data_IF_236357877952
#
_entry.id   IF_236357877952
#
_cell.length_a   1.000
_cell.length_b   1.000
_cell.length_c   1.000
_cell.angle_alpha   90.00
_cell.angle_beta   90.00
_cell.angle_gamma   90.00
#
_symmetry.space_group_name_H-M   'P 1'
#
loop_
_entity.id
_entity.type
_entity.pdbx_description
1 polymer ?
#
# COMPACT_ATOMS: atom_id res chain seq x y z
N UNK A 1 8.37 -17.36 16.20
CA UNK A 1 8.75 -16.18 15.98
C UNK A 1 9.84 -15.99 17.33
N UNK A 2 11.22 -15.42 17.13
CA UNK A 2 12.51 -15.18 17.81
C UNK A 2 11.87 -14.08 19.09
N UNK A 3 12.18 -14.11 20.03
CA UNK A 3 11.71 -12.98 21.11
C UNK A 3 12.57 -11.61 20.78
N UNK A 4 13.51 -11.52 20.69
CA UNK A 4 14.22 -10.37 20.05
C UNK A 4 13.58 -9.58 18.41
N UNK A 5 12.60 -10.69 17.69
CA UNK A 5 11.83 -10.31 16.05
C UNK A 5 11.18 -10.06 16.63
N UNK A 6 10.14 -10.54 17.66
CA UNK A 6 8.60 -10.01 18.06
C UNK A 6 9.05 -8.70 19.51
N UNK A 7 10.25 -8.46 19.91
CA UNK A 7 10.23 -7.13 20.31
C UNK A 7 10.50 -5.88 19.36
N UNK A 8 10.92 -6.11 18.36
CA UNK A 8 11.62 -5.25 17.44
C UNK A 8 10.30 -4.83 16.44
N UNK A 9 9.03 -5.83 15.92
CA UNK A 9 7.62 -5.52 15.35
C UNK A 9 6.97 -4.79 16.66
N UNK A 10 7.18 -4.93 18.09
CA UNK A 10 5.98 -4.43 18.84
C UNK A 10 6.63 -3.29 19.44
N UNK A 11 7.92 -2.59 19.12
CA UNK A 11 8.66 -1.20 19.12
C UNK A 11 8.31 -0.34 17.73
N UNK A 12 8.40 -1.02 16.78
CA UNK A 12 7.88 -0.29 15.64
C UNK A 12 6.14 0.38 15.63
N UNK A 13 5.32 -0.72 15.67
CA UNK A 13 3.93 -0.86 16.27
C UNK A 13 3.64 0.53 17.28
N UNK A 14 4.64 0.61 18.46
CA UNK A 14 4.53 1.36 19.42
C UNK A 14 5.11 2.67 19.38
N UNK A 15 6.12 3.22 18.00
CA UNK A 15 6.70 4.33 17.85
C UNK A 15 5.69 4.54 16.76
N UNK A 16 5.05 4.37 16.16
CA UNK A 16 4.08 4.46 14.77
C UNK A 16 3.12 4.83 15.47
N UNK A 17 2.17 4.14 16.54
CA UNK A 17 1.31 4.67 17.15
C UNK A 17 1.48 5.93 18.07
N UNK A 18 2.68 6.15 18.61
CA UNK A 18 3.09 7.29 19.45
C UNK A 18 3.05 8.62 18.19
N UNK A 19 3.72 8.31 17.36
CA UNK A 19 4.35 9.57 16.04
C UNK A 19 3.06 10.07 15.71
N UNK A 20 1.84 9.06 15.30
CA UNK A 20 1.00 9.14 14.56
C UNK A 20 -0.84 9.28 15.20
N UNK A 21 -0.28 9.28 16.99
CA UNK A 21 -1.37 9.56 17.85
C UNK A 21 -2.42 8.59 17.17
N UNK A 22 -1.99 6.82 17.12
CA UNK A 22 -3.27 6.65 16.59
C UNK A 22 -3.93 5.64 17.69
N UNK A 23 -5.00 5.88 18.15
CA UNK A 23 -6.17 5.69 19.21
C UNK A 23 -5.79 3.76 19.35
N UNK A 24 -6.40 3.08 18.83
CA UNK A 24 -6.55 2.26 18.41
C UNK A 24 -5.50 0.88 16.92
N UNK A 25 -5.04 0.09 17.36
CA UNK A 25 -4.38 -0.41 16.02
C UNK A 25 -4.77 -2.31 16.88
N UNK A 26 -4.99 -3.27 15.43
CA UNK A 26 -4.62 -4.54 14.98
C UNK A 26 -3.48 -4.40 14.57
N UNK A 27 -2.97 -6.18 14.92
CA UNK A 27 -1.75 -6.69 13.66
C UNK A 27 -1.50 -8.30 13.75
N UNK A 28 -1.94 -8.55 12.54
CA UNK A 28 -1.49 -9.72 12.10
C UNK A 28 -0.24 -10.30 10.94
N UNK A 29 0.63 -11.49 11.33
CA UNK A 29 1.42 -11.51 10.66
C UNK A 29 1.98 -12.86 10.37
N UNK A 30 1.89 -13.27 9.13
CA UNK A 30 1.75 -14.80 8.72
C UNK A 30 3.10 -15.02 7.85
N UNK A 31 3.74 -16.02 8.10
CA UNK A 31 4.65 -16.13 7.53
C UNK A 31 4.64 -18.09 7.69
N UNK A 32 5.43 -18.43 6.37
CA UNK A 32 5.04 -20.06 6.33
C UNK A 32 3.94 -20.55 6.55
N UNK A 33 2.33 -19.84 5.91
CA UNK A 33 1.36 -20.60 6.07
C UNK A 33 0.88 -20.31 7.52
N UNK A 34 1.97 -19.46 8.87
CA UNK A 34 1.09 -19.67 9.61
C UNK A 34 1.08 -17.91 10.48
N UNK A 35 0.30 -17.82 11.47
CA UNK A 35 0.27 -16.66 12.27
C UNK A 35 1.52 -16.81 12.89
N UNK A 36 2.45 -16.12 12.63
CA UNK A 36 3.77 -15.68 14.04
C UNK A 36 4.16 -14.76 14.79
N UNK A 37 2.33 -13.77 14.39
CA UNK A 37 2.83 -12.87 15.38
C UNK A 37 0.56 -12.11 15.29
N UNK A 38 0.27 -12.13 16.48
CA UNK A 38 -0.96 -11.34 16.83
C UNK A 38 -1.17 -10.23 18.07
N UNK A 39 -0.99 -8.82 17.57
CA UNK A 39 -1.32 -7.97 18.47
C UNK A 39 -2.43 -7.15 18.36
N UNK A 40 -2.99 -6.69 19.68
CA UNK A 40 -3.67 -5.61 19.89
C UNK A 40 -3.47 -4.64 20.42
N UNK A 41 -3.37 -3.14 20.56
CA UNK A 41 -3.03 -1.97 21.01
C UNK A 41 -3.90 -1.10 21.18
N UNK A 42 -3.80 0.05 21.92
CA UNK A 42 -4.84 1.06 22.28
C UNK A 42 -5.85 0.69 22.52
N UNK A 43 -7.04 1.66 22.16
CA UNK A 43 -8.07 1.86 22.69
C UNK A 43 -9.36 1.82 20.98
N UNK A 44 -10.02 0.31 21.55
CA UNK A 44 -11.70 0.51 19.92
C UNK A 44 -12.28 1.50 20.84
N UNK A 45 -12.60 2.34 21.73
CA UNK A 45 -13.26 3.44 22.10
C UNK A 45 -12.45 4.28 22.73
N UNK A 46 -11.96 6.04 22.42
CA UNK A 46 -11.10 6.61 23.05
C UNK A 46 -11.97 7.42 23.95
N UNK A 47 -13.41 7.25 23.74
CA UNK A 47 -14.29 8.28 24.79
C UNK A 47 -14.21 7.10 26.19
N UNK A 48 -14.58 5.78 26.41
CA UNK A 48 -14.98 4.66 26.79
C UNK A 48 -13.77 4.03 27.58
N UNK A 49 -12.94 4.22 26.74
CA UNK A 49 -11.58 3.39 27.38
C UNK A 49 -11.82 2.02 26.94
N UNK A 50 -12.33 1.89 26.06
CA UNK A 50 -12.87 -0.03 25.73
C UNK A 50 -11.51 -0.19 24.80
N UNK A 51 -10.52 -1.39 25.04
CA UNK A 51 -9.43 -1.73 24.99
C UNK A 51 -9.77 -2.37 23.36
N UNK A 52 -9.01 -2.25 22.61
CA UNK A 52 -8.83 -3.30 21.01
C UNK A 52 -8.35 -4.27 21.81
N UNK A 53 -9.38 -5.60 20.99
CA UNK A 53 -8.67 -7.12 21.53
C UNK A 53 -8.33 -7.93 19.99
N UNK A 54 -7.93 -8.84 20.31
CA UNK A 54 -8.12 -9.39 18.87
C UNK A 54 -9.36 -9.96 18.12
N UNK A 55 -10.26 -9.81 18.02
CA UNK A 55 -11.60 -9.60 18.15
C UNK A 55 -12.41 -8.51 17.14
N UNK A 56 -11.75 -7.40 18.02
CA UNK A 56 -12.29 -6.02 17.60
C UNK A 56 -12.44 -5.81 16.21
N UNK A 57 -13.70 -5.31 14.98
CA UNK A 57 -13.70 -5.19 14.54
C UNK A 57 -13.14 -4.05 13.48
N UNK A 58 -12.26 -3.72 12.87
CA UNK A 58 -12.05 -2.74 11.96
C UNK A 58 -12.60 -2.74 10.46
N UNK A 59 -13.03 -2.02 10.05
CA UNK A 59 -13.63 -1.08 8.73
C UNK A 59 -12.01 -1.48 7.57
N UNK A 60 -12.47 -1.94 6.71
CA UNK A 60 -11.45 -2.01 5.76
C UNK A 60 -11.61 -1.50 4.49
N UNK A 61 -12.56 -1.00 4.66
CA UNK A 61 -12.65 -0.12 3.19
C UNK A 61 -12.46 -0.39 1.99
N UNK A 62 -11.80 0.07 1.46
CA UNK A 62 -11.55 -0.42 -0.05
C UNK A 62 -10.70 -1.99 -0.24
N UNK A 63 -9.93 -1.73 1.25
CA UNK A 63 -9.80 -3.16 0.98
C UNK A 63 -10.35 -4.41 1.15
N UNK A 64 -11.60 -4.29 0.75
CA UNK A 64 -12.61 -5.19 0.43
C UNK A 64 -12.75 -5.57 -1.13
N UNK A 65 -12.22 -4.81 -1.91
CA UNK A 65 -11.88 -5.45 -3.36
C UNK A 65 -10.99 -5.99 -3.52
N UNK A 66 -10.11 -6.38 -2.70
CA UNK A 66 -9.32 -7.29 -2.76
C UNK A 66 -10.43 -8.86 -2.55
N UNK A 67 -10.91 -8.42 -1.57
CA UNK A 67 -12.11 -10.33 -1.69
C UNK A 67 -12.93 -9.91 -2.69
N UNK A 68 -13.62 -8.91 -3.32
CA UNK A 68 -14.34 -8.84 -4.29
C UNK A 68 -13.33 -9.58 -5.59
N UNK A 69 -12.42 -9.25 -5.63
CA UNK A 69 -11.76 -9.94 -7.04
C UNK A 69 -11.52 -11.26 -6.50
N UNK A 70 -10.99 -11.69 -5.28
CA UNK A 70 -11.14 -13.24 -4.65
C UNK A 70 -12.75 -13.93 -5.21
N UNK A 71 -13.58 -13.51 -4.92
CA UNK A 71 -14.99 -14.15 -5.62
C UNK A 71 -14.69 -13.79 -6.81
N UNK A 72 -14.74 -13.07 -8.02
CA UNK A 72 -14.60 -13.10 -9.07
C UNK A 72 -13.75 -14.25 -9.69
N UNK A 73 -12.42 -14.46 -9.16
CA UNK A 73 -11.51 -15.25 -9.99
C UNK A 73 -12.37 -16.57 -9.34
N UNK A 74 -12.89 -16.80 -8.24
CA UNK A 74 -13.64 -18.04 -8.40
C UNK A 74 -14.46 -18.33 -9.16
N UNK A 75 -15.30 -17.22 -9.45
CA UNK A 75 -16.23 -17.55 -10.86
C UNK A 75 -16.14 -17.68 -12.24
N UNK A 76 -14.80 -17.53 -11.97
CA UNK A 76 -13.53 -17.63 -13.78
C UNK A 76 -12.76 -19.10 -13.32
N UNK A 77 -12.71 -19.95 -12.25
CA UNK A 77 -12.46 -21.00 -12.06
C UNK A 77 -13.16 -21.85 -12.26
N UNK A 78 -14.74 -21.46 -11.57
CA UNK A 78 -15.37 -22.54 -11.69
C UNK A 78 -16.14 -22.16 -13.80
N UNK A 79 -15.78 -21.80 -14.05
CA UNK A 79 -15.91 -21.77 -15.68
C UNK A 79 -17.09 -21.02 -16.30
N UNK A 80 -18.04 -20.33 -14.87
CA UNK A 80 -18.83 -19.35 -14.99
C UNK A 80 -18.11 -17.82 -15.53
N UNK A 81 -17.46 -17.16 -15.86
CA UNK A 81 -16.67 -16.20 -16.45
C UNK A 81 -15.51 -16.13 -17.22
N UNK A 82 -15.50 -15.70 -17.84
CA UNK A 82 -14.46 -15.41 -18.46
C UNK A 82 -13.56 -13.67 -18.74
N UNK A 83 -12.55 -13.48 -17.77
CA UNK A 83 -11.61 -12.09 -17.57
C UNK A 83 -11.86 -10.93 -18.50
N UNK A 84 -11.61 -11.50 -19.72
CA UNK A 84 -11.75 -10.82 -21.17
C UNK A 84 -12.92 -10.61 -21.89
N UNK A 85 -14.42 -11.69 -21.34
CA UNK A 85 -15.64 -11.09 -21.95
C UNK A 85 -16.14 -10.09 -21.47
N UNK A 86 -16.76 -9.13 -22.05
CA UNK A 86 -17.58 -7.94 -22.31
C UNK A 86 -18.46 -8.35 -21.22
N UNK A 87 -18.26 -7.28 -20.08
CA UNK A 87 -19.13 -7.12 -19.06
C UNK A 87 -20.49 -7.25 -18.98
N UNK A 88 -20.85 -6.35 -20.24
CA UNK A 88 -22.31 -6.20 -20.83
C UNK A 88 -23.03 -7.93 -21.37
N UNK A 89 -21.99 -8.58 -21.22
CA UNK A 89 -22.29 -10.47 -21.04
C UNK A 89 -23.23 -10.99 -19.54
N UNK A 90 -22.85 -10.31 -19.01
CA UNK A 90 -23.35 -10.82 -17.63
C UNK A 90 -24.27 -9.42 -17.15
N UNK A 91 -24.60 -8.42 -18.07
CA UNK A 91 -25.17 -7.21 -17.30
C UNK A 91 -26.27 -7.10 -18.19
N UNK A 92 -27.95 -7.20 -17.63
CA UNK A 92 -28.80 -7.11 -18.53
C UNK A 92 -29.05 -5.44 -19.48
N UNK A 93 -28.86 -4.63 -18.42
CA UNK A 93 -29.35 -2.86 -18.57
C UNK A 93 -28.15 -2.48 -18.89
N UNK A 94 -27.15 -2.73 -19.72
CA UNK A 94 -26.21 -2.16 -20.52
C UNK A 94 -25.82 -1.11 -20.95
N UNK A 95 -25.79 0.03 -20.82
CA UNK A 95 -25.71 1.70 -21.59
C UNK A 95 -25.09 1.15 -22.98
N UNK A 96 -25.91 1.45 -24.09
CA UNK A 96 -24.72 1.14 -25.36
C UNK A 96 -23.87 2.35 -25.31
N UNK A 97 -23.47 3.14 -24.84
CA UNK A 97 -22.06 4.43 -24.58
C UNK A 97 -21.13 3.86 -24.01
N UNK A 98 -21.37 2.68 -22.72
CA UNK A 98 -20.39 2.23 -22.27
C UNK A 98 -19.09 1.25 -23.24
N UNK A 99 -20.03 1.48 -24.63
CA UNK A 99 -18.89 0.20 -25.34
C UNK A 99 -18.99 -1.39 -24.58
N UNK A 100 -17.64 -1.37 -25.03
CA UNK A 100 -16.92 -2.81 -24.32
C UNK A 100 -16.21 -2.86 -23.54
N UNK A 101 -16.30 -3.29 -22.28
CA UNK A 101 -15.95 -3.07 -21.17
C UNK A 101 -15.95 -4.62 -20.76
N UNK A 102 -14.16 -5.09 -20.76
CA UNK A 102 -14.12 -6.47 -19.70
C UNK A 102 -14.04 -6.88 -18.68
N UNK A 103 -14.03 -7.62 -17.94
CA UNK A 103 -14.20 -7.86 -16.49
C UNK A 103 -12.72 -7.68 -16.30
N UNK A 104 -11.68 -7.83 -16.97
CA UNK A 104 -10.71 -7.37 -16.46
C UNK A 104 -10.16 -6.03 -16.31
N UNK A 105 -10.74 -4.95 -16.82
CA UNK A 105 -10.82 -3.46 -16.91
C UNK A 105 -11.94 -3.35 -15.89
N UNK A 106 -12.99 -3.91 -15.46
CA UNK A 106 -13.54 -3.52 -13.97
C UNK A 106 -12.85 -3.64 -12.83
N UNK A 107 -12.07 -4.77 -12.85
CA UNK A 107 -11.28 -5.44 -11.52
C UNK A 107 -9.76 -4.37 -11.56
N UNK A 108 -9.70 -4.16 -12.80
CA UNK A 108 -8.00 -3.28 -12.99
C UNK A 108 -8.44 -1.63 -12.86
N UNK A 109 -9.45 -1.35 -12.86
CA UNK A 109 -9.79 0.40 -13.17
C UNK A 109 -9.69 0.84 -14.26
N UNK A 110 -9.77 0.50 -15.43
CA UNK A 110 -8.94 0.29 -16.48
C UNK A 110 -10.51 0.41 -17.59
N UNK A 111 -12.15 0.97 -17.15
CA UNK A 111 -13.49 0.85 -17.93
C UNK A 111 -13.58 2.06 -18.60
N UNK A 112 -13.31 3.52 -17.91
CA UNK A 112 -13.59 4.63 -18.78
C UNK A 112 -14.57 5.08 -18.24
N UNK A 113 -15.85 4.20 -17.11
CA UNK A 113 -17.41 4.33 -17.13
C UNK A 113 -17.02 5.75 -15.91
N UNK A 114 -18.20 6.56 -15.80
CA UNK A 114 -18.14 7.06 -14.86
C UNK A 114 -18.32 6.82 -13.11
N UNK A 115 -18.07 7.27 -12.43
CA UNK A 115 -17.73 7.11 -11.25
C UNK A 115 -18.93 7.26 -10.69
N UNK A 116 -19.72 6.16 -9.42
CA UNK A 116 -21.02 6.35 -9.09
C UNK A 116 -20.59 7.20 -7.54
N UNK A 117 -19.50 7.53 -6.86
CA UNK A 117 -19.22 8.58 -5.96
C UNK A 117 -18.62 9.93 -6.76
N UNK A 118 -19.33 10.65 -6.22
CA UNK A 118 -18.34 12.55 -6.63
C UNK A 118 -17.42 12.93 -5.55
N UNK A 119 -15.84 12.96 -5.57
CA UNK A 119 -15.05 13.59 -4.93
C UNK A 119 -15.18 15.29 -4.78
N UNK A 120 -15.76 15.61 -3.50
CA UNK A 120 -15.31 17.03 -3.68
C UNK A 120 -13.69 17.14 -3.38
N UNK A 121 -12.65 18.58 -4.24
CA UNK A 121 -11.38 18.35 -3.59
C UNK A 121 -11.69 18.84 -2.05
N UNK A 122 -10.68 17.72 -2.06
CA UNK A 122 -9.85 17.58 -0.22
C UNK A 122 -10.82 17.11 1.04
N UNK A 123 -11.95 16.22 0.47
CA UNK A 123 -12.40 15.82 1.76
C UNK A 123 -12.87 14.21 1.30
N UNK A 124 -12.85 13.52 2.26
CA UNK A 124 -13.72 12.36 3.06
C UNK A 124 -13.37 11.26 1.72
N UNK A 125 -14.51 10.14 1.93
CA UNK A 125 -14.59 9.04 0.94
C UNK A 125 -16.09 9.98 0.30
N UNK A 126 -15.84 9.78 -0.94
CA UNK A 126 -16.69 10.64 -1.29
C UNK A 126 -18.49 10.87 -1.73
N UNK A 127 -19.17 11.34 -2.20
CA UNK A 127 -20.53 11.26 -1.65
C UNK A 127 -21.09 10.73 -2.62
N UNK A 128 -22.26 9.94 -2.95
CA UNK A 128 -22.57 9.06 -3.56
C UNK A 128 -23.86 10.15 -4.66
N UNK A 129 -23.72 10.20 -6.00
CA UNK A 129 -24.15 11.13 -7.07
C UNK A 129 -25.60 10.79 -6.81
N UNK A 130 -26.54 12.25 -7.47
CA UNK A 130 -27.97 11.62 -7.49
C UNK A 130 -28.47 12.09 -6.13
N UNK A 131 -29.56 11.24 -5.75
CA UNK A 131 -30.76 11.96 -4.33
C UNK A 131 -30.23 11.16 -3.15
N UNK A 132 -28.68 10.43 -3.18
CA UNK A 132 -28.44 9.49 -2.27
C UNK A 132 -29.09 8.42 -2.34
N UNK A 133 -29.06 7.56 -2.83
CA UNK A 133 -29.59 6.11 -3.09
C UNK A 133 -29.27 5.72 -4.17
N UNK A 134 -29.29 3.83 -4.52
CA UNK A 134 -29.00 3.65 -5.88
C UNK A 134 -29.90 3.69 -6.65
N UNK A 135 -30.88 3.96 -6.76
CA UNK A 135 -31.50 4.36 -8.25
C UNK A 135 -31.56 5.40 -8.64
N UNK A 136 -31.34 6.49 -7.67
CA UNK A 136 -31.23 7.71 -7.99
C UNK A 136 -29.36 7.96 -8.84
N UNK A 137 -28.33 7.36 -8.11
CA UNK A 137 -27.05 7.23 -8.17
C UNK A 137 -26.93 6.40 -9.37
N UNK A 138 -27.67 5.22 -9.87
CA UNK A 138 -27.54 4.50 -10.99
C UNK A 138 -28.31 4.79 -11.96
N UNK A 139 -29.14 5.54 -12.03
CA UNK A 139 -29.53 6.84 -13.22
C UNK A 139 -28.66 7.59 -13.69
N UNK A 140 -28.13 8.00 -12.58
CA UNK A 140 -27.34 9.44 -12.86
C UNK A 140 -26.04 8.79 -13.59
N UNK A 141 -25.28 7.57 -13.19
CA UNK A 141 -24.48 7.03 -13.65
C UNK A 141 -24.52 6.72 -15.51
N UNK A 142 -25.61 5.76 -15.69
CA UNK A 142 -25.83 5.59 -16.65
C UNK A 142 -26.30 7.22 -17.76
N UNK A 143 -26.58 8.18 -17.12
CA UNK A 143 -26.53 9.27 -18.08
C UNK A 143 -25.62 10.05 -18.74
N UNK A 144 -24.44 9.56 -17.87
CA UNK A 144 -23.17 10.79 -18.11
C UNK A 144 -22.30 9.96 -19.12
N UNK A 145 -21.40 10.69 -20.16
CA UNK A 145 -20.76 10.11 -20.92
C UNK A 145 -19.54 9.54 -20.25
N UNK A 146 -19.00 8.44 -21.07
CA UNK A 146 -17.88 7.83 -20.82
C UNK A 146 -16.62 8.61 -20.55
N UNK A 147 -15.94 8.49 -19.21
CA UNK A 147 -14.93 9.23 -19.54
C UNK A 147 -13.09 9.29 -19.89
N UNK A 148 -13.30 7.87 -20.68
CA UNK A 148 -12.37 7.55 -21.47
C UNK A 148 -12.41 6.37 -22.22
N UNK A 149 -12.04 5.67 -23.41
CA UNK A 149 -12.27 4.95 -24.15
C UNK A 149 -12.06 3.50 -23.26
N UNK A 150 -12.08 2.35 -23.24
CA UNK A 150 -11.51 1.53 -21.84
C UNK A 150 -10.54 0.48 -22.29
N UNK A 151 -9.43 0.69 -21.36
CA UNK A 151 -8.07 0.02 -21.57
C UNK A 151 -7.20 1.27 -21.52
N UNK A 152 -7.49 2.78 -22.10
CA UNK A 152 -7.01 3.44 -22.07
C UNK A 152 -6.76 4.81 -21.21
N UNK A 153 -7.03 4.52 -19.90
CA UNK A 153 -6.75 5.70 -19.09
C UNK A 153 -6.88 4.32 -17.43
N UNK A 154 -6.18 4.88 -16.45
CA UNK A 154 -6.46 4.08 -15.14
C UNK A 154 -7.42 5.10 -14.42
N UNK A 155 -8.63 4.95 -14.14
CA UNK A 155 -9.35 5.53 -12.64
C UNK A 155 -9.92 4.80 -11.81
N UNK A 156 -9.23 5.21 -10.47
CA UNK A 156 -9.99 4.24 -9.65
C UNK A 156 -11.52 4.81 -9.24
N UNK A 157 -12.25 3.86 -9.73
CA UNK A 157 -13.71 4.06 -9.93
C UNK A 157 -14.61 2.86 -9.00
N UNK A 158 -15.41 3.43 -8.63
CA UNK A 158 -16.27 2.51 -7.61
C UNK A 158 -17.33 2.14 -8.37
N UNK A 159 -17.86 2.81 -9.19
CA UNK A 159 -19.12 1.88 -10.33
C UNK A 159 -18.51 0.35 -10.89
N UNK A 160 -17.16 0.28 -11.28
CA UNK A 160 -16.49 -1.10 -11.77
C UNK A 160 -16.76 -2.36 -10.43
N UNK A 161 -16.92 -1.83 -8.99
CA UNK A 161 -16.69 -3.01 -8.28
C UNK A 161 -18.78 -2.73 -7.61
N UNK A 162 -18.95 -2.32 -7.82
CA UNK A 162 -20.57 -2.04 -8.13
C UNK A 162 -21.19 -3.00 -9.14
N UNK A 163 -20.33 -3.11 -10.41
CA UNK A 163 -20.69 -3.66 -11.29
C UNK A 163 -20.54 -4.98 -11.58
N UNK A 164 -19.43 -5.42 -10.30
CA UNK A 164 -18.94 -6.95 -10.57
C UNK A 164 -19.73 -7.45 -9.51
N UNK A 165 -19.97 -6.51 -8.02
CA UNK A 165 -21.17 -6.85 -6.97
C UNK A 165 -22.58 -7.85 -7.88
N UNK A 166 -23.06 -7.03 -8.50
CA UNK A 166 -23.73 -7.44 -9.58
C UNK A 166 -23.69 -8.76 -10.34
N UNK A 167 -22.85 -8.73 -10.84
CA UNK A 167 -21.67 -10.21 -11.61
C UNK A 167 -22.15 -11.11 -10.80
N UNK A 168 -21.35 -11.10 -9.58
CA UNK A 168 -21.17 -12.14 -9.05
C UNK A 168 -22.93 -12.44 -8.21
N UNK A 169 -23.49 -11.74 -8.25
CA UNK A 169 -24.75 -11.85 -7.50
C UNK A 169 -25.65 -12.56 -8.45
N UNK A 170 -25.76 -12.36 -10.05
CA UNK A 170 -26.17 -12.82 -10.96
C UNK A 170 -26.11 -14.74 -10.99
N UNK A 171 -24.49 -14.68 -10.93
CA UNK A 171 -23.94 -15.68 -11.65
C UNK A 171 -23.74 -16.62 -10.26
N UNK A 172 -24.01 -16.42 -9.33
CA UNK A 172 -23.97 -17.10 -7.71
C UNK A 172 -25.21 -17.83 -7.60
N UNK A 173 -26.79 -16.81 -8.14
CA UNK A 173 -27.91 -16.68 -7.81
C UNK A 173 -27.98 -16.27 -6.17
N UNK A 174 -27.29 -15.58 -5.26
CA UNK A 174 -27.05 -15.42 -3.93
C UNK A 174 -26.59 -14.25 -3.62
N UNK A 175 -27.06 -13.55 -2.77
CA UNK A 175 -26.21 -12.05 -2.41
C UNK A 175 -25.22 -12.02 -2.34
N UNK A 176 -24.31 -10.88 -2.86
CA UNK A 176 -23.17 -10.55 -2.50
C UNK A 176 -22.44 -11.14 -1.58
N UNK A 177 -22.86 -10.31 -0.33
CA UNK A 177 -22.30 -10.50 1.58
C UNK A 177 -22.56 -12.16 1.95
N UNK A 178 -23.65 -12.97 1.29
CA UNK A 178 -23.76 -14.35 1.20
C UNK A 178 -22.72 -15.41 0.77
N UNK A 179 -22.18 -14.91 -0.57
CA UNK A 179 -21.67 -15.46 -1.84
C UNK A 179 -20.16 -15.65 -0.47
N UNK A 180 -19.80 -14.33 -0.40
CA UNK A 180 -18.39 -13.66 0.49
C UNK A 180 -18.57 -15.16 1.78
N UNK A 181 -19.29 -14.91 2.45
CA UNK A 181 -19.33 -15.92 3.31
C UNK A 181 -19.54 -17.01 3.54
N UNK A 182 -20.20 -17.54 2.26
CA UNK A 182 -20.18 -19.19 2.00
C UNK A 182 -18.39 -19.61 1.04
N UNK A 183 -18.34 -18.72 0.58
CA UNK A 183 -16.85 -19.23 -0.70
C UNK A 183 -15.69 -18.51 -0.02
N UNK A 184 -15.70 -17.74 0.63
CA UNK A 184 -13.99 -17.40 1.19
C UNK A 184 -14.21 -17.25 2.75
N UNK A 185 -15.38 -16.93 3.91
CA UNK A 185 -15.40 -16.76 5.22
C UNK A 185 -15.17 -18.23 5.75
N UNK A 186 -16.51 -18.62 5.54
CA UNK A 186 -16.33 -20.18 6.07
C UNK A 186 -15.15 -21.23 5.69
N UNK A 187 -14.95 -21.45 4.58
CA UNK A 187 -13.78 -22.05 4.41
C UNK A 187 -12.44 -22.16 4.85
N UNK A 188 -12.01 -21.01 5.45
CA UNK A 188 -10.91 -20.34 5.99
C UNK A 188 -11.21 -20.21 7.71
N UNK A 189 -12.26 -20.65 8.22
CA UNK A 189 -12.49 -20.52 9.57
C UNK A 189 -12.91 -18.97 10.29
N UNK A 190 -13.07 -17.79 9.59
CA UNK A 190 -12.88 -16.63 9.81
C UNK A 190 -14.16 -16.45 10.03
N UNK A 191 -14.73 -15.97 11.19
CA UNK A 191 -16.35 -15.97 11.66
C UNK A 191 -16.62 -14.47 12.27
N UNK A 192 -15.70 -13.38 11.90
CA UNK A 192 -16.12 -11.85 12.71
C UNK A 192 -16.52 -11.15 11.71
N UNK A 193 -16.13 -11.39 10.42
CA UNK A 193 -16.12 -10.83 8.95
C UNK A 193 -17.69 -10.14 9.09
N UNK A 194 -18.16 -9.02 8.99
CA UNK A 194 -19.44 -8.47 8.48
C UNK A 194 -18.92 -7.14 7.89
N UNK A 195 -20.51 -7.26 7.23
CA UNK A 195 -20.73 -6.05 5.96
C UNK A 195 -21.59 -4.99 6.77
N UNK A 196 -20.98 -3.78 6.77
CA UNK A 196 -22.10 -2.72 7.35
C UNK A 196 -21.11 -1.17 7.04
N UNK A 197 -21.76 -0.75 7.73
CA UNK A 197 -21.29 0.98 7.88
C UNK A 197 -21.83 1.90 9.00
N UNK A 198 -21.29 2.63 9.55
CA UNK A 198 -21.65 3.45 10.62
C UNK A 198 -22.97 3.45 11.33
N UNK A 199 -23.50 3.78 10.73
CA UNK A 199 -25.29 2.94 11.09
C UNK A 199 -25.73 1.54 11.40
N UNK A 200 -24.69 0.86 11.05
CA UNK A 200 -25.11 -0.80 11.24
C UNK A 200 -24.83 -1.13 12.61
N UNK A 201 -25.47 -1.90 13.63
CA UNK A 201 -25.00 -2.63 14.62
C UNK A 201 -23.58 -3.53 14.58
N UNK A 202 -23.08 -3.55 14.54
CA UNK A 202 -21.70 -4.49 14.34
C UNK A 202 -20.99 -4.71 15.63
N UNK A 203 -21.36 -5.54 16.28
CA UNK A 203 -20.65 -6.13 17.98
C UNK A 203 -19.32 -6.00 17.36
N UNK A 204 -18.18 -5.99 18.46
CA UNK A 204 -17.21 -5.31 18.31
C UNK A 204 -16.62 -4.42 17.26
N UNK A 205 -17.07 -3.77 16.51
CA UNK A 205 -16.79 -2.64 15.53
C UNK A 205 -16.37 -1.50 16.28
N UNK A 206 -15.02 -1.11 16.24
CA UNK A 206 -13.90 -0.13 16.79
C UNK A 206 -14.43 1.36 16.08
N UNK A 207 -14.43 2.43 17.28
CA UNK A 207 -14.78 3.56 16.82
C UNK A 207 -14.03 4.15 15.50
N UNK A 208 -14.28 4.84 14.64
CA UNK A 208 -13.35 5.46 14.07
C UNK A 208 -13.36 6.94 14.44
N UNK A 209 -11.73 7.69 14.24
CA UNK A 209 -11.56 8.36 14.24
C UNK A 209 -10.63 9.43 13.18
N UNK A 210 -10.77 11.01 13.31
CA UNK A 210 -9.51 11.65 12.79
C UNK A 210 -9.29 13.02 13.31
N UNK A 211 -8.29 13.54 13.17
CA UNK A 211 -7.87 14.81 13.74
C UNK A 211 -8.48 15.96 12.46
N UNK A 212 -8.72 17.55 14.04
CA UNK A 212 -9.57 18.14 12.98
C UNK A 212 -8.55 19.32 12.43
N UNK A 213 -9.44 20.21 11.74
CA UNK A 213 -8.72 21.19 11.06
C UNK A 213 -8.01 20.75 9.64
N UNK A 214 -8.30 19.70 9.02
CA UNK A 214 -7.55 19.22 7.75
C UNK A 214 -6.73 18.28 8.07
N UNK A 215 -6.14 18.44 9.13
CA UNK A 215 -5.06 17.43 9.36
C UNK A 215 -6.08 16.10 9.77
N UNK A 216 -5.59 15.53 8.56
CA UNK A 216 -6.52 14.03 8.53
C UNK A 216 -5.75 13.10 9.38
N UNK A 217 -4.20 12.93 9.67
CA UNK A 217 -3.42 12.78 10.77
C UNK A 217 -3.24 13.23 11.70
N UNK A 218 -2.37 12.63 12.64
CA UNK A 218 -1.75 13.48 13.81
C UNK A 218 -0.75 14.19 14.02
N UNK A 219 -0.46 14.95 12.28
CA UNK A 219 1.05 15.36 12.25
C UNK A 219 0.82 16.85 12.97
N UNK A 220 -0.40 17.49 12.82
CA UNK A 220 -0.75 19.03 12.93
C UNK A 220 -0.60 18.95 14.60
N UNK A 221 0.57 19.43 15.63
CA UNK A 221 -0.23 19.50 16.84
C UNK A 221 -1.52 20.43 17.59
N UNK A 222 -1.89 20.23 18.76
CA UNK A 222 -3.43 20.46 18.82
C UNK A 222 -4.21 20.33 18.11
N UNK A 223 -4.34 19.42 17.33
CA UNK A 223 -5.23 18.92 16.28
C UNK A 223 -6.43 18.50 17.51
N UNK A 224 -7.49 18.67 17.57
CA UNK A 224 -8.42 17.28 18.70
C UNK A 224 -8.87 16.35 17.51
N UNK A 225 -8.69 15.43 18.19
CA UNK A 225 -9.20 14.02 17.92
C UNK A 225 -10.85 14.14 17.71
N UNK A 226 -11.31 13.72 16.51
CA UNK A 226 -12.95 13.67 16.26
C UNK A 226 -13.11 12.45 15.88
N UNK A 227 -14.62 12.18 15.95
CA UNK A 227 -15.43 10.85 15.43
C UNK A 227 -15.33 11.24 14.09
N UNK A 228 -15.29 9.94 12.97
CA UNK A 228 -15.29 9.98 11.91
C UNK A 228 -16.50 8.69 11.59
N UNK A 229 -17.22 9.11 10.35
CA UNK A 229 -18.30 8.38 9.89
C UNK A 229 -17.57 8.06 8.73
N UNK A 230 -18.17 6.99 8.06
CA UNK A 230 -18.01 6.03 6.94
C UNK A 230 -20.10 5.44 6.91
N UNK A 231 -20.28 5.88 5.33
CA UNK A 231 -21.78 5.71 5.06
C UNK A 231 -21.44 5.14 3.83
N UNK A 232 -22.06 3.63 3.56
CA UNK A 232 -22.25 3.01 2.78
C UNK A 232 -23.09 2.70 1.91
N UNK A 233 -23.77 2.98 1.09
CA UNK A 233 -25.57 2.31 0.64
C UNK A 233 -24.95 0.90 0.29
N UNK A 234 -26.13 -0.23 0.50
CA UNK A 234 -25.81 -1.46 0.53
C UNK A 234 -24.93 -2.04 -0.30
N UNK A 235 -25.45 -1.11 -1.80
CA UNK A 235 -25.03 -2.15 -3.15
C UNK A 235 -23.35 -1.37 -3.03
N UNK A 236 -22.56 -0.60 -2.51
CA UNK A 236 -21.16 -0.58 -2.54
C UNK A 236 -20.58 -1.16 -1.73
N UNK A 237 -21.17 -2.06 -0.50
CA UNK A 237 -20.26 -3.06 0.26
C UNK A 237 -19.67 -3.92 -0.96
N UNK A 238 -19.58 -4.24 -2.00
CA UNK A 238 -18.67 -4.49 -2.94
C UNK A 238 -17.50 -3.96 -2.54
N UNK A 239 -17.37 -2.84 -2.61
CA UNK A 239 -16.37 -1.84 -2.75
C UNK A 239 -15.56 -1.44 -1.31
N UNK A 240 -16.48 -1.53 -0.64
CA UNK A 240 -15.76 -0.93 1.14
C UNK A 240 -16.37 -1.30 2.32
N UNK A 241 -17.85 -2.56 2.16
CA UNK A 241 -18.78 -2.13 3.35
C UNK A 241 -17.55 -3.36 4.50
N UNK A 242 -16.16 -4.08 4.12
CA UNK A 242 -16.34 -5.32 5.21
C UNK A 242 -15.64 -4.51 6.16
N UNK A 243 -16.41 -5.52 7.50
CA UNK A 243 -15.53 -4.82 8.84
C UNK A 243 -15.17 -6.36 9.13
N UNK A 244 -13.59 -6.77 9.99
CA UNK A 244 -12.70 -7.48 10.15
C UNK A 244 -12.05 -7.34 11.16
N UNK A 245 -11.32 -8.49 12.06
CA UNK A 245 -9.77 -8.45 12.63
C UNK A 245 -8.85 -8.69 12.04
N UNK A 246 -7.89 -8.22 12.35
CA UNK A 246 -6.50 -8.82 11.64
C UNK A 246 -6.41 -10.02 11.29
N UNK A 247 -6.44 -11.13 12.50
CA UNK A 247 -6.78 -12.39 12.73
C UNK A 247 -7.32 -12.70 11.56
N UNK A 248 -8.53 -12.57 11.16
CA UNK A 248 -9.64 -12.69 10.36
C UNK A 248 -8.87 -12.99 9.02
N UNK A 249 -8.73 -11.60 8.64
CA UNK A 249 -7.93 -11.51 7.39
C UNK A 249 -6.47 -12.20 7.31
N UNK A 250 -5.85 -12.63 8.56
CA UNK A 250 -4.72 -13.39 8.30
C UNK A 250 -4.86 -14.61 7.69
N UNK A 251 -5.91 -15.44 8.40
CA UNK A 251 -6.44 -16.55 8.03
C UNK A 251 -7.19 -16.65 6.93
N UNK A 252 -7.51 -15.82 6.11
CA UNK A 252 -7.95 -15.60 4.65
C UNK A 252 -7.11 -15.53 4.03
N UNK A 253 -5.71 -14.85 4.04
CA UNK A 253 -4.84 -14.62 3.21
C UNK A 253 -4.11 -15.86 3.48
N UNK A 254 -3.78 -16.70 4.48
CA UNK A 254 -3.19 -18.32 4.74
C UNK A 254 -4.13 -18.72 3.54
N UNK A 255 -5.62 -18.93 3.70
CA UNK A 255 -6.54 -20.04 2.50
C UNK A 255 -6.14 -19.25 1.51
N UNK A 256 -6.08 -18.06 1.04
CA UNK A 256 -5.60 -17.84 -0.25
C UNK A 256 -4.32 -17.94 -0.98
N UNK A 257 -3.74 -18.32 -0.20
CA UNK A 257 -2.00 -18.55 -0.62
C UNK A 257 -2.00 -19.81 -0.66
N UNK A 258 -2.40 -20.87 0.27
CA UNK A 258 -2.64 -22.43 0.20
C UNK A 258 -3.33 -22.96 -0.36
N UNK A 259 -4.49 -22.29 -1.42
CA UNK A 259 -5.18 -23.09 -2.57
C UNK A 259 -6.68 -23.32 -1.75
N UNK A 260 -6.66 -23.08 -0.56
CA UNK A 260 -8.17 -23.45 -0.16
C UNK A 260 -9.39 -22.46 -0.83
N UNK A 261 -8.61 -21.13 -0.94
CA UNK A 261 -9.57 -19.78 -1.56
C UNK A 261 -9.60 -19.74 -3.17
N UNK A 262 -8.07 -20.08 -3.90
CA UNK A 262 -8.36 -20.14 -5.09
C UNK A 262 -6.86 -21.15 -5.79
N UNK A 263 -6.83 -21.76 -6.88
CA UNK A 263 -5.34 -22.62 -7.19
C UNK A 263 -4.57 -21.48 -7.47
N UNK A 264 -3.46 -22.13 -7.65
CA UNK A 264 -2.12 -21.24 -7.60
C UNK A 264 -2.34 -20.64 -9.36
N UNK A 265 -3.00 -21.11 -9.77
CA UNK A 265 -2.73 -20.45 -11.26
C UNK A 265 -3.82 -19.44 -11.63
N UNK A 266 -4.93 -19.56 -10.86
CA UNK A 266 -6.15 -18.56 -10.64
C UNK A 266 -5.27 -17.44 -9.50
N UNK A 267 -4.70 -17.71 -8.82
CA UNK A 267 -3.89 -16.63 -7.85
C UNK A 267 -2.68 -15.60 -8.30
N UNK A 268 -1.79 -16.70 -9.41
CA UNK A 268 -1.05 -16.29 -10.41
C UNK A 268 -2.06 -15.29 -11.61
N UNK A 269 -2.79 -15.77 -12.10
CA UNK A 269 -3.55 -14.47 -12.55
C UNK A 269 -3.96 -12.84 -12.10
N UNK A 270 -4.64 -13.24 -10.95
CA UNK A 270 -4.98 -12.51 -9.67
C UNK A 270 -4.08 -11.39 -9.69
N UNK A 271 -2.52 -12.06 -8.79
CA UNK A 271 -1.57 -11.00 -9.49
C UNK A 271 -0.72 -10.24 -10.44
N UNK A 272 -1.62 -10.37 -11.46
CA UNK A 272 -0.47 -10.18 -12.52
C UNK A 272 -1.25 -8.39 -13.15
N UNK A 273 -0.70 -8.11 -13.33
CA UNK A 273 -0.79 -6.50 -13.51
C UNK A 273 -2.17 -5.94 -14.72
N UNK A 274 -2.64 -5.29 -14.58
CA UNK A 274 -3.37 -5.42 -15.98
C UNK A 274 -2.73 -4.94 -16.65
N UNK A 275 -3.15 -4.35 -18.06
CA UNK A 275 -2.65 -3.75 -19.13
C UNK A 275 -3.20 -2.66 -19.91
N UNK A 276 -2.44 -1.90 -20.31
CA UNK A 276 -3.27 -0.29 -20.95
C UNK A 276 -3.34 -0.89 -21.94
N UNK A 277 -4.03 -0.07 -22.89
CA UNK A 277 -4.45 -0.76 -24.86
C UNK A 277 -3.17 -0.39 -25.24
N UNK A 278 -2.19 0.62 -24.62
CA UNK A 278 -0.91 0.07 -25.25
C UNK A 278 0.19 -1.22 -25.27
N UNK A 279 -0.42 -1.54 -24.18
CA UNK A 279 0.68 -3.24 -24.08
C UNK A 279 1.09 -3.08 -22.30
N UNK A 280 1.28 -1.49 -22.06
CA UNK A 280 2.24 -1.35 -20.58
C UNK A 280 1.29 -1.59 -19.80
N UNK A 281 1.91 -2.44 -18.79
CA UNK A 281 1.58 -2.82 -17.20
C UNK A 281 1.15 -1.56 -16.27
N UNK A 282 0.05 -1.79 -15.98
CA UNK A 282 -0.33 -1.00 -14.64
C UNK A 282 -0.73 -1.14 -13.53
N UNK A 283 -0.27 -0.76 -12.20
CA UNK A 283 -0.16 -1.34 -10.86
C UNK A 283 -1.34 -1.73 -10.45
N UNK A 284 -2.03 -2.19 -11.26
CA UNK A 284 -3.28 -3.00 -10.65
C UNK A 284 -3.49 -4.51 -11.28
N UNK A 285 -3.24 -5.12 -10.52
CA UNK A 285 -4.09 -6.62 -10.47
C UNK A 285 -5.82 -7.15 -10.51
N UNK A 286 -6.32 -8.48 -10.70
CA UNK A 286 -7.76 -8.15 -10.49
C UNK A 286 -8.06 -8.08 -8.87
N UNK A 287 -8.19 -6.68 -8.74
CA UNK A 287 -8.71 -6.50 -7.25
C UNK A 287 -8.20 -6.32 -6.07
N UNK A 288 -6.49 -6.00 -6.76
CA UNK A 288 -5.44 -5.53 -5.67
C UNK A 288 -4.71 -4.36 -6.35
N UNK A 289 -4.47 -3.59 -5.17
CA UNK A 289 -2.69 -2.83 -6.04
C UNK A 289 -1.61 -3.57 -5.83
N UNK A 290 -0.96 -3.41 -6.34
CA UNK A 290 0.25 -4.28 -6.65
C UNK A 290 1.74 -3.12 -7.03
N UNK A 291 2.52 -3.48 -6.06
CA UNK A 291 3.99 -2.59 -6.21
C UNK A 291 4.74 -3.51 -6.93
N UNK A 292 5.09 -3.12 -8.40
CA UNK A 292 6.18 -4.25 -9.20
C UNK A 292 7.63 -3.75 -8.52
N UNK A 293 7.92 -4.41 -7.75
CA UNK A 293 9.17 -4.78 -7.62
C UNK A 293 9.90 -6.33 -7.91
N UNK A 294 10.26 -6.28 -9.05
CA UNK A 294 10.77 -7.39 -9.45
C UNK A 294 11.52 -8.88 -7.94
N UNK A 295 12.49 -8.20 -7.30
CA UNK A 295 12.94 -8.82 -6.20
C UNK A 295 11.82 -9.02 -5.30
N UNK A 296 11.01 -8.04 -4.80
CA UNK A 296 9.99 -8.52 -3.69
C UNK A 296 8.72 -7.83 -4.38
N UNK A 297 8.00 -8.87 -4.87
CA UNK A 297 6.74 -8.38 -5.75
C UNK A 297 5.62 -8.20 -4.42
N UNK A 298 4.85 -7.40 -3.93
CA UNK A 298 4.10 -7.06 -3.24
C UNK A 298 2.49 -6.79 -4.10
N UNK A 299 1.72 -7.84 -3.36
CA UNK A 299 0.07 -7.49 -3.71
C UNK A 299 -0.51 -7.35 -2.10
N UNK A 300 -1.05 -6.05 -2.10
CA UNK A 300 -2.04 -5.00 -1.20
C UNK A 300 -3.23 -5.06 -1.28
N UNK A 301 -3.85 -5.03 0.08
CA UNK A 301 -5.27 -4.32 -0.23
C UNK A 301 -4.71 -2.87 0.98
N UNK A 302 -5.09 -2.03 0.50
CA UNK A 302 -5.29 -0.31 0.89
C UNK A 302 -6.77 0.07 1.24
N UNK A 303 -7.25 0.53 2.16
CA UNK A 303 -8.30 1.02 2.36
C UNK A 303 -8.46 2.31 3.86
N UNK A 304 -8.75 3.17 3.37
CA UNK A 304 -9.62 4.44 3.88
C UNK A 304 -8.19 4.92 4.97
N UNK A 305 -7.25 4.99 4.56
CA UNK A 305 -5.99 5.51 5.47
C UNK A 305 -5.76 4.94 6.89
N UNK A 306 -6.38 3.74 6.87
CA UNK A 306 -6.65 3.23 7.86
C UNK A 306 -6.48 1.65 8.33
N UNK A 307 -6.77 0.77 7.18
CA UNK A 307 -6.21 -0.30 7.00
C UNK A 307 -5.42 -1.01 5.74
N UNK A 308 -4.87 -1.64 6.32
CA UNK A 308 -3.28 -2.25 5.07
C UNK A 308 -3.55 -3.95 5.41
N UNK A 309 -3.18 -4.35 4.07
CA UNK A 309 -2.48 -5.77 4.14
C UNK A 309 -1.59 -5.79 3.03
N UNK A 310 -0.40 -6.85 3.12
CA UNK A 310 0.60 -6.68 2.10
C UNK A 310 1.11 -8.52 2.37
N UNK A 311 0.94 -8.53 0.99
CA UNK A 311 1.27 -10.30 0.50
C UNK A 311 2.87 -10.03 -0.30
N UNK A 312 3.71 -10.50 -0.10
CA UNK A 312 4.96 -11.04 -0.21
C UNK A 312 5.42 -12.44 -1.07
N UNK A 313 4.45 -12.24 -2.19
CA UNK A 313 4.72 -14.14 -2.60
C UNK A 313 5.55 -14.69 -2.69
N UNK A 314 6.77 -14.07 -2.79
CA UNK A 314 8.26 -14.35 -3.09
C UNK A 314 8.73 -15.11 -1.76
N UNK A 315 8.19 -14.23 -0.75
CA UNK A 315 9.12 -14.38 0.99
C UNK A 315 8.23 -14.74 1.48
N UNK A 316 7.27 -15.74 1.29
CA UNK A 316 6.35 -16.29 2.54
C UNK A 316 5.87 -15.62 3.75
N UNK A 317 5.56 -14.24 3.67
CA UNK A 317 5.23 -13.38 4.61
C UNK A 317 4.01 -12.90 3.99
N UNK A 318 3.14 -12.39 4.76
CA UNK A 318 1.86 -11.48 4.81
C UNK A 318 1.29 -10.53 6.51
N UNK A 319 1.51 -9.33 5.87
CA UNK A 319 1.16 -8.93 7.21
C UNK A 319 0.09 -8.07 7.33
N UNK A 320 -1.12 -8.07 8.03
CA UNK A 320 -1.84 -6.82 7.62
C UNK A 320 -2.12 -6.07 9.34
N UNK A 321 -1.94 -5.06 8.90
CA UNK A 321 -2.45 -3.37 9.97
C UNK A 321 -3.49 -2.89 10.09
N UNK A 322 -4.23 -2.48 10.96
CA UNK A 322 -5.54 -2.06 10.94
C UNK A 322 -5.77 -1.21 12.44
N UNK A 323 -6.02 -0.12 11.70
CA UNK A 323 -6.19 1.17 13.00
C UNK A 323 -7.58 1.69 13.30
N UNK A 324 -7.72 2.46 13.80
CA UNK A 324 -9.11 3.11 13.96
C UNK A 324 -8.88 4.80 13.67
N UNK A 325 -8.21 5.04 12.93
CA UNK A 325 -7.46 6.59 13.07
C UNK A 325 -7.29 6.70 11.48
N UNK A 326 -8.28 7.76 10.47
CA UNK A 326 -8.24 7.84 9.17
C UNK A 326 -7.23 8.77 9.30
N UNK A 327 -6.15 8.19 8.20
CA UNK A 327 -4.57 9.08 8.24
C UNK A 327 -4.14 8.46 8.78
N UNK A 328 -3.97 7.18 9.68
CA UNK A 328 -2.45 6.51 10.07
C UNK A 328 -1.75 5.77 9.35
N UNK A 329 -2.27 5.66 7.65
CA UNK A 329 -1.60 5.54 6.71
C UNK A 329 -0.68 3.63 6.52
N UNK A 330 -1.36 3.02 7.05
CA UNK A 330 -0.59 1.92 7.85
C UNK A 330 0.39 1.23 6.43
N UNK A 331 -0.35 1.11 5.40
CA UNK A 331 0.72 1.06 4.04
C UNK A 331 2.41 1.89 4.12
N UNK A 332 2.19 2.93 4.72
CA UNK A 332 3.69 3.65 4.72
C UNK A 332 4.59 2.88 5.77
N UNK A 333 4.02 1.86 6.99
CA UNK A 333 4.97 1.30 8.18
C UNK A 333 5.16 -0.40 7.95
N UNK A 334 3.71 -0.58 7.30
CA UNK A 334 4.43 -2.17 7.45
C UNK A 334 5.23 -3.06 6.84
N UNK A 335 6.41 -1.97 5.82
CA UNK A 335 7.38 -2.25 4.76
C UNK A 335 8.51 -2.37 6.41
N UNK A 336 8.47 -1.59 7.48
CA UNK A 336 9.34 -1.48 8.69
C UNK A 336 8.86 -2.84 9.39
N UNK A 337 8.13 -2.91 9.49
CA UNK A 337 7.69 -4.69 10.10
C UNK A 337 8.02 -5.57 9.28
N UNK A 338 8.27 -5.89 8.10
CA UNK A 338 8.43 -6.82 7.08
C UNK A 338 9.84 -6.44 7.24
N UNK A 339 10.42 -5.41 7.40
CA UNK A 339 12.18 -5.48 7.58
C UNK A 339 12.92 -6.18 8.83
N UNK A 340 11.66 -6.43 9.97
CA UNK A 340 12.11 -7.28 10.88
C UNK A 340 12.34 -8.78 10.59
N UNK A 341 11.28 -9.21 9.18
CA UNK A 341 12.03 -10.35 9.23
C UNK A 341 13.17 -10.63 8.09
N UNK A 342 13.00 -9.39 6.73
CA UNK A 342 14.08 -9.92 5.81
C UNK A 342 14.33 -7.92 5.61
N UNK A 343 15.53 -7.70 6.05
CA UNK A 343 16.13 -6.17 6.21
C UNK A 343 15.82 -5.28 4.57
N UNK A 344 16.01 -6.11 3.53
CA UNK A 344 15.71 -5.99 2.69
C UNK A 344 14.48 -4.78 1.88
N UNK A 345 13.09 -5.40 2.76
CA UNK A 345 11.89 -5.13 2.63
C UNK A 345 11.54 -3.60 3.25
N UNK A 346 13.02 -3.68 4.40
CA UNK A 346 12.76 -2.22 4.76
C UNK A 346 12.42 -1.02 4.10
N UNK A 347 13.59 -1.30 3.05
CA UNK A 347 14.51 -0.44 1.52
C UNK A 347 13.14 0.29 1.18
N UNK A 348 12.73 -1.42 0.16
CA UNK A 348 11.35 -1.02 -0.88
C UNK A 348 10.58 -0.06 -0.46
N UNK A 349 10.07 0.30 0.82
CA UNK A 349 9.06 1.28 1.17
C UNK A 349 9.15 2.48 2.01
N UNK A 350 10.26 3.33 1.85
CA UNK A 350 11.00 4.03 2.61
C UNK A 350 11.24 4.18 4.24
N UNK A 351 11.39 2.51 4.60
CA UNK A 351 12.82 2.46 5.27
C UNK A 351 12.64 3.48 6.75
N UNK A 352 12.17 4.01 7.29
CA UNK A 352 12.19 5.13 8.51
C UNK A 352 12.44 6.25 7.95
N UNK A 353 12.07 7.01 7.09
CA UNK A 353 12.01 8.11 6.27
C UNK A 353 11.52 8.95 6.55
N UNK A 354 11.93 10.42 6.84
CA UNK A 354 11.06 11.00 6.98
C UNK A 354 9.87 11.68 5.93
N UNK A 355 8.57 12.32 6.14
CA UNK A 355 8.05 12.46 4.91
C UNK A 355 8.69 12.85 3.61
N UNK A 356 9.60 14.02 3.94
CA UNK A 356 9.98 14.39 2.66
C UNK A 356 10.88 13.54 2.14
N UNK A 357 12.06 12.76 2.55
CA UNK A 357 12.58 11.77 1.68
C UNK A 357 12.04 10.62 1.49
N UNK A 358 10.76 10.01 2.18
CA UNK A 358 9.84 9.24 1.52
C UNK A 358 9.24 9.93 -0.15
N UNK A 359 8.61 10.98 0.36
CA UNK A 359 8.15 11.66 -1.24
C UNK A 359 9.35 11.86 -2.46
N UNK A 360 10.43 11.74 -1.75
CA UNK A 360 12.21 11.82 -2.79
C UNK A 360 12.01 10.42 -3.13
N UNK A 361 12.14 9.26 -2.36
CA UNK A 361 12.38 7.95 -2.81
C UNK A 361 11.36 8.06 -3.64
N UNK A 362 9.66 8.12 -3.84
CA UNK A 362 8.97 7.55 -4.15
C UNK A 362 8.70 8.24 -5.96
N UNK A 363 9.59 9.31 -5.67
CA UNK A 363 9.80 10.60 -7.52
C UNK A 363 11.14 9.91 -8.01
N UNK A 364 12.01 9.12 -7.17
CA UNK A 364 13.29 8.45 -8.05
C UNK A 364 13.12 7.36 -8.43
N UNK A 365 12.07 6.42 -7.76
CA UNK A 365 11.59 5.06 -7.77
C UNK A 365 10.51 5.47 -9.57
N UNK A 366 9.77 6.53 -9.49
CA UNK A 366 8.99 6.90 -10.49
C UNK A 366 9.91 6.69 -11.54
N UNK A 367 11.00 7.61 -12.04
CA UNK A 367 11.76 7.79 -12.72
C UNK A 367 12.89 7.39 -12.43
N UNK A 368 13.07 6.17 -12.98
CA UNK A 368 14.29 5.41 -12.60
C UNK A 368 15.42 6.10 -13.67
N UNK A 369 14.90 6.66 -14.79
CA UNK A 369 16.31 7.09 -16.34
C UNK A 369 16.47 8.38 -15.84
N UNK A 370 16.05 9.07 -14.65
CA UNK A 370 16.09 10.98 -14.64
C UNK A 370 17.18 10.67 -13.42
N UNK A 371 18.20 11.30 -13.62
CA UNK A 371 18.92 11.63 -12.82
C UNK A 371 18.84 12.15 -11.48
N UNK A 372 18.83 11.52 -10.45
CA UNK A 372 18.39 12.26 -8.79
C UNK A 372 18.15 13.48 -7.90
N UNK A 373 19.32 14.20 -8.80
CA UNK A 373 19.65 15.43 -8.64
C UNK A 373 18.45 16.58 -8.91
N UNK A 374 17.83 15.95 -10.91
CA UNK A 374 17.29 17.49 -11.32
C UNK A 374 15.20 16.23 -10.92
N UNK A 375 15.56 14.93 -10.19
CA UNK A 375 14.29 14.96 -9.30
C UNK A 375 13.81 15.56 -8.50
N UNK A 376 15.37 15.38 -7.57
CA UNK A 376 14.91 16.34 -6.44
C UNK A 376 14.45 17.58 -6.86
N UNK A 377 15.02 18.69 -7.68
CA UNK A 377 14.95 19.57 -8.83
C UNK A 377 13.54 19.70 -8.77
N UNK A 378 12.98 18.74 -9.39
CA UNK A 378 11.19 18.90 -9.91
C UNK A 378 10.41 18.71 -8.13
N UNK A 379 11.06 18.61 -7.67
CA UNK A 379 10.01 18.49 -6.30
C UNK A 379 10.16 19.69 -5.77
N UNK A 380 11.39 20.67 -5.41
CA UNK A 380 11.52 21.85 -4.95
C UNK A 380 10.96 22.66 -5.75
N UNK A 381 10.82 22.49 -7.00
CA UNK A 381 9.94 23.26 -7.98
C UNK A 381 8.83 23.59 -7.70
N UNK A 382 8.56 22.50 -7.21
CA UNK A 382 6.54 21.86 -6.95
C UNK A 382 6.49 22.17 -5.46
N UNK A 383 7.32 22.26 -4.45
CA UNK A 383 7.30 22.74 -3.42
C UNK A 383 9.01 23.62 -2.60
N UNK A 384 8.74 24.80 -2.67
CA UNK A 384 10.05 25.60 -2.44
C UNK A 384 10.33 25.49 -1.15
N UNK A 385 9.32 24.99 0.32
CA UNK A 385 9.75 24.50 1.36
C UNK A 385 10.24 22.64 1.63
N UNK A 386 10.59 21.93 0.41
CA UNK A 386 11.00 20.58 0.37
C UNK A 386 12.62 21.17 0.40
N UNK A 387 12.76 19.68 1.54
CA UNK A 387 14.37 19.77 1.73
C UNK A 387 14.68 18.34 2.54
N UNK A 388 15.34 18.05 2.20
CA UNK A 388 15.98 16.52 2.63
C UNK A 388 17.62 16.72 3.59
N UNK A 389 17.57 16.72 4.56
CA UNK A 389 18.64 16.77 5.33
C UNK A 389 20.26 15.57 4.77
N UNK A 390 21.17 16.36 4.49
CA UNK A 390 22.28 15.66 4.96
C UNK A 390 22.27 14.36 4.98
N UNK A 391 22.50 14.28 6.43
CA UNK A 391 22.40 13.12 7.42
C UNK A 391 21.36 11.92 6.94
N UNK A 392 19.95 12.77 6.76
CA UNK A 392 19.48 11.49 6.39
C UNK A 392 19.46 11.10 4.80
N UNK A 393 19.90 11.55 3.94
CA UNK A 393 20.63 11.26 2.42
C UNK A 393 21.72 10.01 2.93
N UNK A 394 22.43 10.62 3.78
CA UNK A 394 23.64 9.56 4.22
C UNK A 394 22.66 8.31 4.95
N UNK A 395 22.00 8.53 5.74
CA UNK A 395 21.52 7.37 6.41
C UNK A 395 20.74 6.62 5.53
N UNK A 396 19.83 7.07 4.73
CA UNK A 396 19.60 6.69 3.81
C UNK A 396 20.61 5.19 2.75
N UNK A 397 21.44 6.33 2.36
CA UNK A 397 22.30 5.25 1.21
C UNK A 397 23.12 4.27 2.10
N UNK A 398 23.72 4.67 3.15
CA UNK A 398 23.99 3.44 4.16
C UNK A 398 23.12 2.33 4.55
N UNK A 399 21.73 2.95 5.06
CA UNK A 399 20.89 1.34 4.90
C UNK A 399 20.98 0.32 3.59
N UNK A 400 20.92 1.27 2.48
CA UNK A 400 20.82 0.62 1.11
C UNK A 400 21.61 0.20 0.90
N UNK A 401 23.28 0.07 1.25
CA UNK A 401 24.08 -0.08 0.95
C UNK A 401 24.45 -1.26 1.58
N UNK A 402 24.16 -1.50 3.00
CA UNK A 402 23.98 -2.42 3.79
C UNK A 402 22.99 -3.57 3.46
N UNK A 403 22.25 -3.51 2.74
CA UNK A 403 21.04 -3.82 2.20
C UNK A 403 21.65 -5.02 0.58
N UNK A 404 22.62 -4.62 0.38
CA UNK A 404 23.27 -4.94 -0.88
C UNK A 404 22.89 -3.84 -2.35
N UNK A 405 22.21 -2.83 -1.91
CA UNK A 405 21.32 -2.25 -2.75
C UNK A 405 22.35 -1.46 -3.96
N UNK A 406 23.75 -1.73 -4.23
CA UNK A 406 24.51 -0.99 -4.17
C UNK A 406 24.14 0.48 -5.79
N UNK A 407 22.93 0.06 -6.60
CA UNK A 407 23.06 1.13 -7.69
C UNK A 407 22.37 2.03 -7.09
N UNK A 408 21.04 2.06 -6.12
CA UNK A 408 20.28 2.49 -5.34
C UNK A 408 20.90 3.41 -4.42
N UNK A 409 21.92 2.91 -3.63
CA UNK A 409 22.79 3.78 -2.33
C UNK A 409 23.84 4.36 -3.41
N UNK A 410 23.93 4.08 -4.35
CA UNK A 410 25.02 4.91 -5.36
C UNK A 410 24.23 6.63 -6.16
N UNK A 411 23.16 5.95 -6.31
CA UNK A 411 22.06 7.54 -6.60
C UNK A 411 21.77 8.43 -5.69
N UNK A 412 21.63 8.02 -4.48
CA UNK A 412 21.49 8.75 -3.04
C UNK A 412 22.46 9.25 -2.63
N UNK A 413 24.09 8.35 -2.86
CA UNK A 413 25.09 9.47 -2.36
C UNK A 413 25.59 10.29 -3.32
N UNK A 414 25.30 10.04 -4.77
CA UNK A 414 25.10 11.31 -5.09
C UNK A 414 24.64 12.91 -5.53
N UNK A 415 23.55 12.39 -4.94
CA UNK A 415 22.39 13.05 -4.71
C UNK A 415 23.15 13.90 -3.62
N UNK A 416 23.14 13.19 -2.47
CA UNK A 416 23.98 14.04 -1.14
C UNK A 416 25.12 14.78 -1.75
N UNK A 417 26.07 14.39 -2.17
CA UNK A 417 27.21 15.16 -2.31
C UNK A 417 27.24 15.91 -3.79
N UNK A 418 26.21 15.93 -4.09
CA UNK A 418 25.87 17.23 -4.91
C UNK A 418 24.82 18.41 -4.15
N UNK A 419 23.87 17.90 -3.37
CA UNK A 419 23.08 18.86 -2.31
C UNK A 419 24.20 19.70 -1.34
N UNK A 420 24.95 19.07 -1.03
CA UNK A 420 25.96 18.88 -0.13
C UNK A 420 27.69 18.94 -0.10
N UNK A 421 28.32 19.56 -0.92
CA UNK A 421 29.63 19.37 -1.97
C UNK A 421 30.79 19.56 -1.06
N UNK A 422 30.39 20.10 0.58
CA UNK A 422 31.51 20.40 1.26
C UNK A 422 31.68 19.77 2.23
N UNK A 423 30.71 18.62 2.34
CA UNK A 423 30.57 17.62 3.38
C UNK A 423 31.18 16.13 3.29
N UNK A 424 32.63 16.03 3.79
CA UNK A 424 33.86 14.91 3.72
C UNK A 424 33.46 13.66 3.77
N UNK A 425 32.06 13.75 4.81
CA UNK A 425 31.72 12.18 5.14
C UNK A 425 30.58 12.12 3.85
N UNK A 426 29.86 12.86 3.13
CA UNK A 426 28.96 13.03 2.01
C UNK A 426 30.40 12.24 0.81
N UNK A 427 31.06 12.24 0.45
CA UNK A 427 32.19 11.96 -0.48
C UNK A 427 32.76 10.48 0.16
N UNK A 428 32.87 10.90 1.80
CA UNK A 428 33.03 9.28 2.21
C UNK A 428 32.74 8.08 1.78
N UNK A 429 31.24 8.87 1.97
CA UNK A 429 29.77 7.20 1.67
C UNK A 429 29.65 7.06 0.33
N UNK A 430 30.03 8.29 -0.44
CA UNK A 430 30.06 7.91 -2.01
C UNK A 430 31.36 6.81 -2.64
N UNK A 431 32.49 7.14 -1.61
CA UNK A 431 33.61 6.37 -2.21
C UNK A 431 33.21 5.00 -1.44
N UNK A 432 32.44 5.01 -0.49
CA UNK A 432 32.38 2.69 0.06
C UNK A 432 31.11 3.12 -1.27
N UNK A 433 30.19 2.99 -1.56
CA UNK A 433 29.60 2.73 -2.30
C UNK A 433 29.68 2.06 -3.91
N UNK A 434 30.76 2.89 -5.06
CA UNK A 434 31.83 2.55 -5.46
C UNK A 434 32.66 1.26 -5.10
N UNK A 435 33.37 1.14 -3.76
CA UNK A 435 33.99 -0.12 -3.74
C UNK A 435 33.41 -1.25 -3.56
N UNK A 436 31.92 -0.59 -2.63
CA UNK A 436 30.79 -2.19 -2.87
C UNK A 436 30.66 -2.38 -4.46
N UNK A 437 30.61 -1.76 -5.09
CA UNK A 437 30.37 -1.69 -7.07
C UNK A 437 31.74 -2.21 -7.97
N UNK A 438 32.85 -2.47 -6.97
CA UNK A 438 34.13 -2.41 -7.54
C UNK A 438 34.64 -1.08 -8.80
N UNK A 439 34.07 -0.22 -8.13
CA UNK A 439 34.77 0.71 -9.08
C UNK A 439 36.17 1.72 -8.52
N UNK A 440 37.32 0.98 -8.17
CA UNK A 440 38.34 0.90 -7.47
C UNK A 440 38.87 2.66 -7.91
N UNK A 441 39.05 3.43 -9.19
CA UNK A 441 39.38 4.85 -9.63
C UNK A 441 38.01 5.96 -9.13
N UNK A 442 36.92 5.82 -9.09
CA UNK A 442 36.05 6.35 -8.83
C UNK A 442 35.69 6.48 -7.05
N UNK A 443 35.78 5.34 -6.62
CA UNK A 443 36.34 5.17 -4.90
C UNK A 443 37.51 5.86 -4.66
N UNK A 444 38.63 5.39 -4.96
CA UNK A 444 39.89 6.70 -4.40
C UNK A 444 39.80 8.23 -4.95
N UNK A 445 38.74 8.33 -6.33
CA UNK A 445 38.54 9.40 -6.31
C UNK A 445 37.59 10.27 -4.98
N UNK A 446 37.01 9.54 -5.15
CA UNK A 446 35.96 10.18 -3.87
C UNK A 446 36.45 10.29 -2.28
N UNK A 447 37.42 9.27 -1.77
CA UNK A 447 37.93 9.07 -0.28
C UNK A 447 39.22 9.88 -0.29
N UNK A 448 40.01 10.60 -1.60
CA UNK A 448 40.32 11.47 -2.31
C UNK A 448 40.11 12.98 -1.81
N UNK A 449 38.64 13.42 -2.16
CA UNK A 449 37.73 14.69 -2.22
C UNK A 449 37.33 14.44 -0.69
N UNK A 450 37.30 13.39 0.02
CA UNK A 450 36.70 13.51 1.78
C UNK A 450 37.87 13.99 2.36
N UNK A 451 39.13 13.21 2.35
CA UNK A 451 40.25 13.55 2.68
C UNK A 451 40.68 15.38 2.66
N UNK A 452 40.54 15.79 1.04
CA UNK A 452 40.99 17.50 1.18
C UNK A 452 39.76 18.26 1.72
N UNK A 453 38.39 17.52 1.99
CA UNK A 453 37.65 18.39 3.22
C UNK A 453 37.78 18.30 4.47
N UNK A 454 38.31 16.73 4.98
CA UNK A 454 38.65 16.74 6.35
C UNK A 454 40.07 15.98 6.16
N UNK A 455 41.37 16.22 6.64
CA UNK A 455 42.57 15.16 6.62
C UNK A 455 42.10 14.50 7.63
N UNK A 456 41.69 14.45 8.78
CA UNK A 456 41.32 14.00 10.03
C UNK A 456 40.77 12.38 9.71
N UNK A 457 40.06 12.30 8.53
CA UNK A 457 39.11 11.12 8.11
C UNK A 457 39.63 9.69 7.90
N UNK A 458 40.21 9.10 8.78
CA UNK A 458 41.24 7.77 9.35
C UNK A 458 40.28 7.02 8.74
N UNK A 459 39.72 6.87 8.44
CA UNK A 459 38.07 5.61 7.54
C UNK A 459 39.09 6.29 5.99
N UNK A 460 38.35 7.02 5.74
CA UNK A 460 39.23 7.16 4.15
C UNK A 460 41.23 7.28 3.70
N UNK A 461 41.70 6.99 4.90
CA UNK A 461 43.19 6.37 4.76
C UNK A 461 43.13 5.54 4.91
N UNK A 462 42.37 5.03 5.42
CA UNK A 462 42.68 3.45 5.50
C UNK A 462 42.36 2.84 4.18
N UNK A 463 40.81 3.08 3.72
CA UNK A 463 40.46 2.51 2.69
C UNK A 463 41.34 3.10 1.10
N UNK A 464 42.12 4.20 0.96
CA UNK A 464 42.86 4.32 0.49
C UNK A 464 44.07 3.49 0.17
N UNK A 465 44.85 3.25 1.50
CA UNK A 465 45.62 2.06 1.45
C UNK A 465 45.33 0.76 1.00
N UNK A 466 44.44 0.39 1.20
CA UNK A 466 43.68 -1.03 0.88
C UNK A 466 43.40 -1.35 -1.05
N UNK A 467 43.02 0.37 -1.18
CA UNK A 467 43.12 0.30 -2.48
C UNK A 467 44.42 0.71 -2.94
N UNK A 468 45.54 0.62 -2.72
CA UNK A 468 46.71 0.64 -2.93
C UNK A 468 47.35 2.36 -3.45
N UNK A 469 46.47 3.23 -2.92
CA UNK A 469 46.53 4.76 -3.48
C UNK A 469 46.82 5.52 -2.07
N UNK A 470 47.19 4.86 -1.15
CA UNK A 470 47.92 5.09 0.29
C UNK A 470 48.35 7.01 0.05
N UNK A 471 48.63 7.64 0.83
CA UNK A 471 49.37 9.07 0.81
C UNK A 471 50.89 8.46 1.08
N UNK A 472 51.80 9.12 -0.13
CA UNK A 472 53.17 8.98 0.32
C UNK A 472 53.26 9.70 1.20
N UNK A 473 54.35 9.26 2.68
CA UNK A 473 54.50 10.08 3.81
C UNK A 473 55.34 11.21 3.82
#
# INVERSE_FOLDING_TARGET
MPIAQRTAVEAIVRDEMKRRRIPGLQIAIVRHGHIVFDGAYGTADAETGIPVTRNSLFTLNSSTKSFTGVAIMQLVQAGKLSLDAPASTYIDDWPAQWGTVSIRQLLTHLSGLPDVLEQPKGQGTGSLIGDGDETSAWMTVKARPVEAAPGTRFRYNQTNYVLLGKIIDKLSGTPFTRYMKTHEFDPVGASHFAFGDTRDVIPGRVRIYRYANGAIDGSTRGAALEHAFDEFAPFMRTAGGLNGSATDVAWWLIGLQNGTLLDRASLATMWTPGRYADGKPTQWGMGWPLRPDTRHPVATGIGGRRSAFFVYPKDDLAIVVLTNLAGANPEEFIAEIAGSFYPELRLVNGGGLSPAANKLRVALAAAPAVAPEATYAGLQRADAGFVVSEDELNDWGGRLLSAGMQDDALRIFLLNTCLHPDGANTWDSLAEAHEARHEPAEAIAAYRRSLHLDESNDHAKAHLKLLGAGMAN
#
